data_IF_957540788847
#
_entry.id   IF_957540788847
#
_cell.length_a   1.000
_cell.length_b   1.000
_cell.length_c   1.000
_cell.angle_alpha   90.00
_cell.angle_beta   90.00
_cell.angle_gamma   90.00
#
_symmetry.space_group_name_H-M   'P 1'
#
loop_
_entity.id
_entity.type
_entity.pdbx_description
1 polymer ?
#
# COMPACT_ATOMS: atom_id res chain seq x y z
N UNK A 1 30.02 -4.63 28.26
CA UNK A 1 29.31 -3.31 27.81
C UNK A 1 28.18 -3.51 27.62
N UNK A 2 27.44 -3.02 28.48
CA UNK A 2 25.64 -2.92 27.68
C UNK A 2 25.23 -1.72 26.80
N UNK A 3 25.34 -1.81 25.84
CA UNK A 3 24.86 -0.80 24.41
C UNK A 3 23.59 -0.15 25.33
N UNK A 4 23.65 1.26 25.23
CA UNK A 4 22.68 1.61 25.46
C UNK A 4 21.41 1.45 24.11
N UNK A 5 20.68 1.32 24.07
CA UNK A 5 19.34 1.17 22.51
C UNK A 5 19.40 2.12 22.36
N UNK A 6 19.70 2.53 20.83
CA UNK A 6 19.87 3.52 19.96
C UNK A 6 17.93 4.72 20.32
N UNK A 7 18.04 5.64 20.79
CA UNK A 7 16.80 6.97 20.87
C UNK A 7 16.17 6.67 19.35
N UNK A 8 14.78 6.22 19.32
CA UNK A 8 13.72 5.89 18.26
C UNK A 8 12.57 6.70 18.17
N UNK A 9 12.31 7.49 16.87
CA UNK A 9 10.93 7.82 16.92
C UNK A 9 10.30 6.92 16.07
N UNK A 10 9.30 6.32 16.13
CA UNK A 10 8.30 5.92 14.89
C UNK A 10 7.03 7.09 14.46
N UNK A 11 6.85 7.00 13.39
CA UNK A 11 5.37 7.64 13.03
C UNK A 11 4.68 6.53 12.26
N UNK A 12 3.48 6.48 13.26
CA UNK A 12 2.50 5.20 12.81
C UNK A 12 1.96 5.53 11.88
N UNK A 13 1.57 6.68 11.49
CA UNK A 13 0.83 6.10 9.67
C UNK A 13 0.66 7.86 9.60
N UNK A 14 0.65 8.21 8.46
CA UNK A 14 0.77 9.57 7.63
C UNK A 14 -0.13 9.60 6.37
N UNK A 15 -1.90 8.69 5.90
CA UNK A 15 -1.85 8.85 4.92
C UNK A 15 -2.99 9.91 5.32
N UNK A 16 -2.79 10.55 6.45
CA UNK A 16 -3.81 11.83 6.85
C UNK A 16 -3.06 12.95 6.76
N UNK A 17 -1.67 13.09 6.17
CA UNK A 17 -1.21 14.55 5.98
C UNK A 17 -1.32 15.44 4.83
N UNK A 18 -1.83 16.70 4.64
CA UNK A 18 -2.26 17.21 3.80
C UNK A 18 -1.56 17.26 2.41
N UNK A 19 0.17 17.41 3.06
CA UNK A 19 0.69 16.96 1.45
C UNK A 19 0.57 15.85 0.44
N UNK A 20 0.53 14.75 1.36
CA UNK A 20 -0.47 12.98 0.35
C UNK A 20 -1.59 13.55 0.04
N UNK A 21 -2.36 13.85 0.71
CA UNK A 21 -4.11 13.87 0.02
C UNK A 21 -3.51 14.97 -1.35
N UNK A 22 -2.69 15.79 -1.13
CA UNK A 22 -2.91 17.19 -2.22
C UNK A 22 -2.06 15.83 -3.56
N UNK A 23 -1.29 15.66 -3.12
CA UNK A 23 -0.52 14.88 -4.40
C UNK A 23 -1.50 13.57 -4.77
N UNK A 24 -1.71 12.99 -3.98
CA UNK A 24 -2.73 12.36 -4.30
C UNK A 24 -3.93 12.69 -5.48
N UNK A 25 -4.90 13.70 -5.13
CA UNK A 25 -5.65 14.48 -5.49
C UNK A 25 -5.26 15.04 -6.86
N UNK A 26 -4.22 15.64 -7.13
CA UNK A 26 -3.28 16.25 -8.50
C UNK A 26 -3.53 15.02 -9.40
N UNK A 27 -2.61 14.13 -8.85
CA UNK A 27 -2.61 13.09 -10.07
C UNK A 27 -3.44 12.37 -10.03
N UNK A 28 -4.76 12.17 -9.32
CA UNK A 28 -6.44 11.22 -10.00
C UNK A 28 -7.09 12.37 -10.60
N UNK A 29 -7.10 14.04 -10.40
CA UNK A 29 -7.74 14.70 -11.00
C UNK A 29 -6.98 14.85 -12.55
N UNK A 30 -5.83 14.48 -12.57
CA UNK A 30 -5.05 14.66 -13.60
C UNK A 30 -5.63 13.28 -15.18
N UNK A 31 -5.54 12.32 -14.10
CA UNK A 31 -6.15 11.08 -15.16
C UNK A 31 -7.87 11.32 -15.06
N UNK A 32 -8.93 12.02 -14.30
CA UNK A 32 -10.05 12.08 -14.56
C UNK A 32 -9.93 13.33 -15.64
N UNK A 33 -9.23 14.06 -15.98
CA UNK A 33 -9.11 14.85 -16.83
C UNK A 33 -8.71 14.39 -18.33
N UNK A 34 -8.00 13.27 -18.63
CA UNK A 34 -8.14 12.82 -19.65
C UNK A 34 -9.28 11.72 -19.93
N UNK A 35 -10.09 11.83 -19.07
CA UNK A 35 -11.20 10.10 -19.57
C UNK A 35 -12.09 11.44 -20.88
N UNK A 36 -12.82 10.68 -21.72
CA UNK A 36 -13.42 11.21 -22.94
C UNK A 36 -14.73 12.13 -22.29
N UNK A 37 -15.17 11.54 -20.80
CA UNK A 37 -16.23 12.11 -20.09
C UNK A 37 -15.96 12.33 -18.43
N UNK A 38 -15.23 13.37 -18.45
CA UNK A 38 -14.25 13.35 -16.76
C UNK A 38 -15.85 13.10 -16.05
N UNK A 39 -16.69 13.99 -15.97
CA UNK A 39 -17.87 13.87 -14.82
C UNK A 39 -18.74 12.63 -14.68
N UNK A 40 -18.30 11.79 -15.45
CA UNK A 40 -18.64 10.33 -15.34
C UNK A 40 -17.61 9.09 -15.05
N UNK A 41 -16.91 9.79 -15.23
CA UNK A 41 -15.44 8.46 -14.91
C UNK A 41 -15.58 8.24 -13.36
N UNK A 42 -15.53 6.79 -13.28
CA UNK A 42 -15.05 5.87 -11.98
C UNK A 42 -13.90 6.20 -11.43
N UNK A 43 -13.86 6.37 -10.06
CA UNK A 43 -12.70 6.57 -9.30
C UNK A 43 -12.43 5.08 -8.58
N UNK A 44 -11.62 4.12 -9.03
CA UNK A 44 -11.44 2.64 -8.55
C UNK A 44 -10.17 2.85 -8.00
N UNK A 45 -10.33 2.84 -6.59
CA UNK A 45 -9.60 2.28 -5.70
C UNK A 45 -8.55 0.95 -5.35
N UNK A 46 -7.88 0.75 -5.68
CA UNK A 46 -7.18 -0.88 -5.60
C UNK A 46 -6.08 -0.88 -4.88
N UNK A 47 -6.36 -1.83 -3.40
CA UNK A 47 -5.77 -2.05 -2.64
C UNK A 47 -4.65 -3.02 -2.26
N UNK A 48 -3.49 -3.10 -2.05
CA UNK A 48 -3.43 -4.73 -1.88
C UNK A 48 -3.77 -5.51 -0.93
N UNK A 49 -4.37 -6.32 -0.99
CA UNK A 49 -4.95 -7.24 0.01
C UNK A 49 -4.62 -7.52 1.08
N UNK A 50 -4.70 -7.75 1.93
CA UNK A 50 -4.25 -9.03 3.17
C UNK A 50 -5.05 -9.99 4.11
N UNK A 51 -4.57 -10.96 4.52
CA UNK A 51 -5.42 -12.18 5.28
C UNK A 51 -6.85 -11.48 5.93
N UNK A 52 -7.82 -12.15 5.77
CA UNK A 52 -8.84 -11.26 6.88
C UNK A 52 -8.48 -11.63 8.22
N UNK A 53 -7.56 -12.90 8.88
CA UNK A 53 -7.29 -12.94 10.15
C UNK A 53 -6.03 -11.67 10.31
N UNK A 54 -5.44 -11.26 9.56
CA UNK A 54 -4.61 -9.81 10.00
C UNK A 54 -5.77 -9.15 10.99
N UNK A 55 -6.61 -8.68 10.23
CA UNK A 55 -7.41 -7.51 10.89
C UNK A 55 -8.52 -7.88 11.71
N UNK A 56 -8.98 -9.15 11.89
CA UNK A 56 -10.05 -9.54 12.75
C UNK A 56 -9.06 -10.31 13.29
N UNK A 57 -7.98 -11.03 13.94
CA UNK A 57 -7.77 -11.53 14.84
C UNK A 57 -6.43 -11.00 15.73
N UNK A 58 -5.82 -10.37 14.58
CA UNK A 58 -4.55 -9.61 14.70
C UNK A 58 -4.90 -8.04 15.49
N UNK A 59 -5.60 -7.96 14.86
CA UNK A 59 -6.29 -6.41 15.45
C UNK A 59 -5.40 -5.27 14.25
N UNK A 60 -5.07 -5.70 13.27
CA UNK A 60 -4.48 -4.69 11.76
C UNK A 60 -5.52 -3.83 11.62
N UNK A 61 -4.84 -2.56 11.96
CA UNK A 61 -5.97 -1.11 11.41
C UNK A 61 -6.13 -1.02 9.71
N UNK A 62 -5.41 -1.54 9.28
CA UNK A 62 -5.15 -1.69 7.79
C UNK A 62 -6.39 -1.44 6.75
N UNK A 63 -7.41 -2.27 7.17
CA UNK A 63 -8.44 -1.80 6.42
C UNK A 63 -8.96 -0.50 6.69
N UNK A 64 -9.10 -0.21 7.74
CA UNK A 64 -9.90 0.85 8.26
C UNK A 64 -9.31 2.26 7.97
N UNK A 65 -7.50 2.02 7.80
CA UNK A 65 -7.22 3.24 7.77
C UNK A 65 -6.87 3.21 6.09
N UNK A 66 -7.18 2.10 5.08
CA UNK A 66 -7.13 2.29 3.80
C UNK A 66 -8.87 2.98 3.60
N UNK A 67 -9.51 2.76 4.28
CA UNK A 67 -10.94 2.72 3.74
C UNK A 67 -11.33 4.45 4.36
N UNK A 68 -10.82 4.75 5.22
CA UNK A 68 -10.90 6.50 5.95
C UNK A 68 -9.75 7.10 4.57
N UNK A 69 -8.47 6.62 4.75
CA UNK A 69 -7.63 7.21 3.31
C UNK A 69 -8.24 7.77 1.95
N UNK A 70 -9.33 6.38 1.46
CA UNK A 70 -9.83 6.65 0.21
C UNK A 70 -11.21 7.85 0.70
N UNK A 71 -11.35 7.79 1.49
CA UNK A 71 -12.59 9.18 1.97
C UNK A 71 -11.73 9.89 1.78
N UNK A 72 -11.00 10.42 2.69
CA UNK A 72 -10.23 11.91 2.89
C UNK A 72 -10.02 12.08 1.59
N UNK A 73 -9.40 10.95 0.58
CA UNK A 73 -8.70 11.42 -1.32
C UNK A 73 -10.05 12.11 -1.91
N UNK A 74 -11.19 11.18 -1.84
CA UNK A 74 -12.20 12.09 -2.19
C UNK A 74 -12.81 12.96 -1.67
N UNK A 75 -12.78 13.08 -0.09
CA UNK A 75 -13.26 14.53 0.02
C UNK A 75 -12.06 15.51 -0.39
N UNK A 76 -10.98 15.30 -0.56
CA UNK A 76 -10.03 16.16 -0.84
C UNK A 76 -10.37 16.56 -2.03
N UNK A 77 -10.30 15.57 -3.42
CA UNK A 77 -10.39 16.00 -4.52
C UNK A 77 -11.91 17.35 -4.85
N UNK A 78 -12.98 16.65 -4.16
CA UNK A 78 -13.84 17.89 -4.29
C UNK A 78 -14.67 17.65 -5.97
N UNK A 79 -14.33 16.41 -5.85
CA UNK A 79 -15.19 16.16 -7.24
C UNK A 79 -16.98 15.17 -6.90
N UNK A 80 -17.53 14.80 -8.00
CA UNK A 80 -18.90 14.25 -7.40
C UNK A 80 -18.53 13.32 -8.54
N UNK A 81 -17.42 12.54 -9.31
CA UNK A 81 -17.35 11.06 -9.18
C UNK A 81 -17.27 10.15 -8.46
N UNK A 82 -18.18 9.26 -9.02
CA UNK A 82 -18.42 8.07 -8.24
C UNK A 82 -17.34 7.48 -7.69
N UNK A 83 -17.33 6.52 -6.62
CA UNK A 83 -16.09 5.78 -6.32
C UNK A 83 -16.14 4.56 -5.76
N UNK A 84 -15.15 3.71 -5.66
CA UNK A 84 -14.97 2.18 -4.96
C UNK A 84 -13.77 1.89 -4.37
N UNK A 85 -13.63 0.87 -3.77
CA UNK A 85 -12.76 0.28 -3.37
C UNK A 85 -12.34 -1.30 -3.49
N UNK A 86 -11.45 -1.68 -4.01
CA UNK A 86 -11.50 -3.23 -3.76
C UNK A 86 -9.90 -3.89 -3.99
N UNK A 87 -9.59 -4.96 -3.36
CA UNK A 87 -8.54 -5.41 -2.96
C UNK A 87 -7.99 -6.50 -3.74
N UNK A 88 -6.56 -6.23 -4.12
CA UNK A 88 -5.79 -6.91 -5.24
C UNK A 88 -5.23 -7.64 -4.79
N UNK A 89 -3.92 -8.69 -5.66
CA UNK A 89 -3.02 -9.48 -4.83
C UNK A 89 -3.46 -10.78 -4.47
N UNK A 90 -4.46 -11.48 -4.33
CA UNK A 90 -4.91 -12.57 -3.54
C UNK A 90 -3.93 -13.71 -3.84
N UNK A 91 -3.85 -14.34 -2.81
CA UNK A 91 -2.70 -15.63 -2.99
C UNK A 91 -3.74 -16.80 -2.19
N UNK A 92 -3.08 -17.95 -2.82
CA UNK A 92 -3.49 -19.14 -1.66
C UNK A 92 -5.13 -19.45 -1.78
N UNK A 93 -5.13 -20.18 -0.57
CA UNK A 93 -6.93 -20.88 -0.19
C UNK A 93 -7.13 -20.14 1.24
N UNK A 94 -6.39 -19.25 1.30
CA UNK A 94 -6.76 -18.23 2.51
C UNK A 94 -7.64 -17.12 2.05
N UNK A 95 -8.72 -16.92 3.51
CA UNK A 95 -9.51 -15.56 3.37
C UNK A 95 -8.56 -14.42 3.29
N UNK A 96 -9.01 -13.99 2.11
CA UNK A 96 -8.58 -12.33 1.95
C UNK A 96 -9.77 -11.14 1.77
N UNK A 97 -9.39 -9.69 2.32
CA UNK A 97 -10.06 -8.70 2.23
C UNK A 97 -10.48 -8.84 1.14
N UNK A 98 -12.34 -8.29 0.92
CA UNK A 98 -13.05 -8.37 0.17
C UNK A 98 -13.84 -7.05 -0.33
N UNK A 99 -14.03 -6.46 -1.11
CA UNK A 99 -14.27 -7.00 -3.14
C UNK A 99 -12.82 -7.18 -3.27
N UNK A 100 -12.80 -8.18 -4.28
CA UNK A 100 -11.56 -8.10 -5.14
C UNK A 100 -11.53 -7.60 -6.68
N UNK A 101 -10.34 -6.97 -6.77
CA UNK A 101 -10.24 -6.13 -7.69
C UNK A 101 -10.76 -6.62 -9.12
N UNK A 102 -10.77 -8.06 -9.14
CA UNK A 102 -10.74 -8.04 -10.71
C UNK A 102 -12.56 -8.65 -10.50
N UNK A 103 -13.44 -8.92 -9.92
CA UNK A 103 -14.29 -8.97 -9.51
C UNK A 103 -15.52 -7.60 -9.42
N UNK A 104 -14.47 -7.09 -8.69
CA UNK A 104 -14.94 -5.30 -9.04
C UNK A 104 -14.82 -4.93 -9.99
N UNK A 105 -13.94 -4.88 -10.78
CA UNK A 105 -14.15 -4.45 -12.44
C UNK A 105 -14.90 -4.79 -12.91
N UNK A 106 -15.16 -6.38 -13.46
CA UNK A 106 -16.41 -6.96 -13.75
C UNK A 106 -17.51 -6.54 -13.76
N UNK A 107 -18.14 -6.08 -12.14
CA UNK A 107 -19.52 -5.87 -11.67
C UNK A 107 -19.44 -4.25 -12.04
N UNK A 108 -18.52 -3.24 -12.15
CA UNK A 108 -18.97 -1.98 -12.51
C UNK A 108 -18.97 -2.14 -14.11
N UNK A 109 -18.43 -2.75 -14.72
CA UNK A 109 -18.96 -2.89 -16.03
C UNK A 109 -20.15 -3.20 -16.29
N UNK A 110 -20.78 -4.26 -15.45
CA UNK A 110 -21.88 -4.39 -15.79
C UNK A 110 -22.88 -3.29 -15.46
N UNK A 111 -22.76 -2.95 -14.34
CA UNK A 111 -23.60 -1.46 -14.22
C UNK A 111 -23.26 -0.30 -15.25
N UNK A 112 -22.45 -0.40 -15.79
CA UNK A 112 -22.51 0.39 -16.97
C UNK A 112 -21.36 1.38 -17.09
N UNK A 113 -20.43 1.17 -16.10
CA UNK A 113 -19.33 2.05 -16.03
C UNK A 113 -18.40 1.18 -17.38
N UNK A 114 -18.31 2.44 -17.96
CA UNK A 114 -17.47 2.67 -19.13
C UNK A 114 -15.83 3.14 -19.40
N UNK A 115 -15.81 4.05 -17.92
CA UNK A 115 -14.54 4.94 -18.09
C UNK A 115 -14.15 4.82 -16.10
N UNK A 116 -12.77 4.13 -16.05
CA UNK A 116 -12.35 3.80 -14.78
C UNK A 116 -11.11 4.59 -14.67
N UNK A 117 -10.67 5.43 -13.83
CA UNK A 117 -9.51 5.81 -12.88
C UNK A 117 -9.48 5.19 -12.14
N UNK A 118 -7.90 4.35 -12.21
CA UNK A 118 -7.41 3.44 -10.93
C UNK A 118 -6.41 3.74 -9.59
N UNK A 119 -6.58 3.82 -9.11
CA UNK A 119 -5.63 4.18 -8.03
C UNK A 119 -4.88 3.12 -7.24
N UNK A 120 -3.62 2.94 -7.59
CA UNK A 120 -3.11 2.05 -6.33
C UNK A 120 -2.73 2.28 -5.07
N UNK A 121 -3.79 2.68 -4.45
CA UNK A 121 -3.60 3.13 -3.48
C UNK A 121 -2.63 3.01 -2.09
N UNK A 122 -2.22 1.37 -2.18
CA UNK A 122 -1.18 0.83 -1.15
C UNK A 122 0.14 1.02 -1.86
N UNK A 123 0.33 1.48 -2.74
CA UNK A 123 1.96 1.87 -3.49
C UNK A 123 2.24 2.96 -3.47
N UNK A 124 3.32 3.18 -2.87
CA UNK A 124 4.12 4.90 -3.17
C UNK A 124 5.50 5.04 -4.13
N UNK A 125 5.44 3.90 -4.86
CA UNK A 125 6.66 3.78 -5.26
C UNK A 125 5.70 2.54 -6.61
N UNK A 126 6.43 2.73 -7.83
CA UNK A 126 6.25 1.93 -9.24
C UNK A 126 6.55 0.62 -9.11
N UNK A 127 6.40 -0.70 -9.04
CA UNK A 127 6.97 -1.87 -8.91
C UNK A 127 5.58 -3.01 -9.44
N UNK A 128 6.25 -4.47 -9.31
CA UNK A 128 5.30 -5.43 -10.41
C UNK A 128 3.80 -5.22 -10.23
N UNK A 129 3.27 -5.22 -8.91
CA UNK A 129 1.68 -4.97 -8.86
C UNK A 129 1.03 -3.84 -9.39
N UNK A 130 1.75 -2.94 -10.01
CA UNK A 130 1.46 -1.30 -10.31
C UNK A 130 1.81 -1.68 -11.86
N UNK A 131 2.83 -1.70 -12.05
CA UNK A 131 2.89 -2.42 -13.64
C UNK A 131 2.13 -3.00 -14.40
N UNK A 132 2.31 -4.44 -13.81
CA UNK A 132 2.03 -5.71 -14.51
C UNK A 132 0.34 -6.17 -13.93
N UNK A 133 0.06 -6.08 -12.74
CA UNK A 133 -0.74 -6.55 -11.89
C UNK A 133 -2.24 -6.02 -12.49
N UNK A 134 -1.97 -4.38 -12.41
CA UNK A 134 -3.06 -3.36 -12.51
C UNK A 134 -2.96 -3.12 -14.16
N UNK A 135 -1.60 -2.50 -14.93
CA UNK A 135 -1.41 -2.03 -15.57
C UNK A 135 -1.94 -2.58 -17.08
N UNK A 136 -1.52 -3.70 -16.86
CA UNK A 136 -1.56 -4.95 -17.72
C UNK A 136 -2.70 -5.81 -17.75
N UNK A 137 -2.77 -6.70 -15.89
CA UNK A 137 -3.84 -7.81 -16.02
C UNK A 137 -4.88 -7.42 -16.10
N UNK A 138 -5.56 -6.06 -14.88
CA UNK A 138 -6.77 -5.53 -14.97
C UNK A 138 -6.95 -5.14 -15.49
N UNK A 139 -6.10 -4.02 -16.89
CA UNK A 139 -6.76 -3.74 -17.75
C UNK A 139 -7.21 -4.67 -18.78
N UNK A 140 -6.59 -5.91 -18.70
CA UNK A 140 -7.26 -6.78 -20.28
C UNK A 140 -8.80 -7.50 -19.81
N UNK A 141 -8.84 -7.51 -18.16
CA UNK A 141 -9.98 -7.70 -17.49
C UNK A 141 -10.96 -6.66 -17.72
N UNK A 142 -11.08 -5.37 -17.85
CA UNK A 142 -11.53 -4.44 -18.06
C UNK A 142 -11.76 -4.24 -19.28
N UNK A 143 -10.97 -4.44 -20.40
CA UNK A 143 -11.18 -4.25 -21.55
C UNK A 143 -12.30 -5.35 -22.10
N UNK A 144 -12.14 -6.54 -22.40
CA UNK A 144 -13.13 -7.60 -21.94
C UNK A 144 -14.23 -7.45 -21.63
N UNK A 145 -14.57 -7.05 -19.94
CA UNK A 145 -15.63 -6.96 -19.64
C UNK A 145 -16.41 -5.40 -20.29
N UNK A 146 -15.73 -4.32 -21.35
CA UNK A 146 -16.77 -3.83 -21.95
C UNK A 146 -16.44 -2.07 -21.38
N UNK A 147 -15.28 -2.12 -20.40
CA UNK A 147 -14.16 -0.73 -20.09
C UNK A 147 -13.81 -0.09 -21.24
N UNK A 148 -14.11 1.01 -21.57
CA UNK A 148 -13.39 1.02 -22.93
C UNK A 148 -12.36 2.41 -22.46
N UNK A 149 -12.12 2.96 -21.25
CA UNK A 149 -11.06 3.66 -20.66
C UNK A 149 -10.57 3.39 -19.85
N UNK A 150 -9.14 2.94 -19.35
CA UNK A 150 -8.71 2.83 -18.31
C UNK A 150 -7.65 3.38 -18.10
N UNK A 151 -7.39 4.19 -17.04
CA UNK A 151 -6.51 5.18 -16.94
C UNK A 151 -6.10 4.94 -14.89
N UNK A 152 -5.03 4.40 -15.26
CA UNK A 152 -3.96 4.21 -13.94
C UNK A 152 -3.34 5.71 -13.33
N UNK A 153 -3.75 5.72 -12.30
CA UNK A 153 -3.08 7.12 -11.68
C UNK A 153 -1.60 6.16 -11.48
N UNK A 154 -0.47 7.06 -11.55
CA UNK A 154 1.11 6.59 -11.29
C UNK A 154 1.18 6.50 -9.67
N UNK A 155 2.45 5.69 -9.30
CA UNK A 155 2.97 5.38 -8.15
C UNK A 155 3.23 7.65 -7.40
N UNK A 156 3.18 8.10 -6.95
CA UNK A 156 3.69 9.06 -6.22
C UNK A 156 5.53 9.05 -6.57
N UNK A 157 6.20 7.99 -6.08
CA UNK A 157 7.69 7.98 -6.71
C UNK A 157 8.18 9.07 -5.97
N UNK A 158 8.54 10.19 -7.26
CA UNK A 158 9.43 11.60 -6.01
C UNK A 158 8.96 12.75 -6.98
N UNK A 159 7.08 12.69 -6.33
CA UNK A 159 6.60 13.93 -6.84
C UNK A 159 7.10 14.95 -5.81
N UNK A 160 7.36 16.04 -5.69
CA UNK A 160 7.94 16.94 -5.01
C UNK A 160 6.67 17.45 -3.52
N UNK A 161 6.09 17.35 -3.40
CA UNK A 161 4.47 17.24 -2.45
C UNK A 161 4.70 16.15 -1.72
N UNK A 162 4.77 14.95 -2.60
CA UNK A 162 4.98 14.02 -1.34
C UNK A 162 6.21 13.85 -0.75
N UNK A 163 7.42 13.86 -1.61
CA UNK A 163 8.61 14.21 -0.82
C UNK A 163 8.35 15.28 -0.13
N UNK A 164 8.20 16.52 0.23
CA UNK A 164 8.40 17.66 0.77
C UNK A 164 7.34 16.99 1.90
N UNK A 165 6.26 16.83 1.96
CA UNK A 165 5.54 15.68 3.27
C UNK A 165 6.37 14.59 4.17
N UNK A 166 7.04 14.08 3.29
CA UNK A 166 7.98 13.06 3.92
C UNK A 166 9.00 14.02 4.84
N UNK A 167 9.89 14.94 4.22
CA UNK A 167 10.49 16.01 4.58
C UNK A 167 10.00 16.21 6.37
N UNK A 168 8.87 17.01 6.41
CA UNK A 168 8.25 17.58 7.35
C UNK A 168 7.79 16.55 8.20
N UNK A 169 7.17 15.80 7.92
CA UNK A 169 6.98 14.34 8.99
C UNK A 169 8.35 14.00 9.65
N UNK A 170 9.43 14.08 8.93
CA UNK A 170 10.69 13.42 9.78
C UNK A 170 10.99 14.90 10.48
N UNK A 171 11.27 16.03 9.94
CA UNK A 171 11.84 16.57 10.67
C UNK A 171 11.04 17.13 12.45
N UNK A 172 9.48 16.77 12.11
CA UNK A 172 8.32 16.92 13.01
C UNK A 172 8.94 15.31 14.43
N UNK A 173 8.97 14.27 13.82
CA UNK A 173 9.27 13.28 14.70
C UNK A 173 10.84 13.60 14.93
N UNK A 174 11.92 14.28 14.44
CA UNK A 174 12.66 14.51 14.85
C UNK A 174 12.98 15.58 16.25
N UNK A 175 12.24 16.44 16.13
CA UNK A 175 12.55 17.83 16.81
C UNK A 175 10.95 17.45 17.97
N UNK A 176 10.06 16.45 17.84
CA UNK A 176 9.64 15.90 19.10
C UNK A 176 10.02 15.54 20.25
N UNK A 177 9.85 15.54 21.43
CA UNK A 177 10.53 14.56 22.79
C UNK A 177 10.29 13.27 22.38
N UNK A 178 10.93 12.53 22.46
CA UNK A 178 10.89 10.62 21.96
C UNK A 178 9.55 10.25 22.76
N UNK A 179 9.26 9.90 22.28
CA UNK A 179 7.89 9.12 22.14
C UNK A 179 7.93 8.23 23.38
N UNK A 180 7.31 8.74 24.22
CA UNK A 180 7.51 7.69 25.49
C UNK A 180 6.93 5.97 24.73
N UNK A 181 7.69 5.61 25.33
CA UNK A 181 7.78 4.03 25.44
C UNK A 181 6.41 3.52 25.27
N UNK A 182 5.27 3.86 26.04
CA UNK A 182 3.85 3.77 26.14
C UNK A 182 3.10 3.68 25.34
N UNK A 183 3.61 4.06 24.40
CA UNK A 183 2.66 4.17 23.07
C UNK A 183 3.08 2.95 22.09
N UNK A 184 4.30 2.77 21.80
CA UNK A 184 4.94 1.65 21.65
C UNK A 184 4.53 0.29 22.02
N UNK A 185 4.70 0.44 23.57
CA UNK A 185 4.38 -1.00 24.25
C UNK A 185 3.01 -0.94 24.24
N UNK A 186 1.98 -0.42 24.07
CA UNK A 186 0.51 -0.21 23.91
C UNK A 186 0.25 -1.27 22.63
N UNK A 187 0.84 -0.78 21.73
CA UNK A 187 0.76 -1.19 20.12
C UNK A 187 1.39 -2.53 20.16
N UNK A 188 2.31 -2.81 20.61
CA UNK A 188 2.84 -4.32 20.99
C UNK A 188 1.91 -4.92 21.91
N UNK A 189 1.04 -4.51 22.70
CA UNK A 189 0.12 -5.09 23.52
C UNK A 189 -1.21 -5.35 22.67
N UNK A 190 -1.34 -4.20 21.60
CA UNK A 190 -2.66 -4.64 21.08
C UNK A 190 -2.22 -5.73 19.44
N UNK A 191 -0.98 -5.47 18.75
CA UNK A 191 -0.76 -6.72 18.42
C UNK A 191 -0.35 -7.62 19.23
N UNK A 192 -1.22 -8.36 19.05
CA UNK A 192 -0.61 -10.26 19.81
C UNK A 192 0.64 -10.67 18.88
N UNK A 193 1.57 -10.34 19.75
CA UNK A 193 3.10 -10.70 19.12
C UNK A 193 2.77 -12.53 18.73
N UNK A 194 3.13 -12.46 17.16
CA UNK A 194 3.05 -13.75 16.66
C UNK A 194 3.75 -14.71 17.35
N UNK A 195 2.76 -15.95 18.39
CA UNK A 195 3.42 -16.95 19.16
C UNK A 195 4.92 -17.11 18.37
N UNK A 196 5.93 -17.44 19.53
CA UNK A 196 7.20 -17.85 19.13
C UNK A 196 6.78 -19.66 18.21
N UNK A 197 6.33 -19.66 16.97
CA UNK A 197 6.31 -20.77 16.53
C UNK A 197 7.51 -21.41 16.37
N UNK A 198 7.49 -22.50 16.56
CA UNK A 198 8.50 -23.35 16.37
C UNK A 198 8.70 -23.28 14.85
N UNK A 199 9.77 -23.10 14.18
CA UNK A 199 10.14 -23.46 12.49
C UNK A 199 9.42 -24.02 11.95
N UNK A 200 8.60 -24.04 11.11
CA UNK A 200 7.86 -24.73 10.12
C UNK A 200 8.10 -24.17 8.91
N UNK A 201 8.04 -25.63 7.78
CA UNK A 201 8.52 -25.06 5.98
C UNK A 201 6.87 -25.13 5.67
N UNK A 202 6.88 -24.30 5.13
CA UNK A 202 5.37 -24.21 4.15
C UNK A 202 4.90 -22.49 4.13
N UNK A 203 4.14 -22.42 3.81
CA UNK A 203 3.01 -21.15 3.77
C UNK A 203 2.79 -20.78 5.15
N UNK A 204 3.21 -20.61 6.19
CA UNK A 204 2.94 -20.33 7.72
C UNK A 204 3.87 -18.87 7.82
N UNK A 205 2.92 -18.21 8.33
CA UNK A 205 3.70 -16.64 9.27
C UNK A 205 4.99 -17.30 9.49
N UNK A 206 5.17 -18.29 10.76
CA UNK A 206 6.73 -18.49 11.14
C UNK A 206 8.10 -18.61 9.76
N UNK A 207 7.28 -19.14 8.79
CA UNK A 207 7.92 -19.57 7.75
C UNK A 207 8.41 -18.23 6.74
N UNK A 208 7.38 -17.17 6.84
CA UNK A 208 7.49 -15.64 6.19
C UNK A 208 8.45 -15.16 7.17
N UNK A 209 8.67 -14.84 8.68
CA UNK A 209 9.23 -14.11 9.14
C UNK A 209 10.64 -15.14 9.02
N UNK A 210 10.79 -16.07 8.70
CA UNK A 210 12.09 -16.74 8.56
C UNK A 210 12.70 -16.44 7.52
N UNK A 211 11.62 -15.94 6.46
CA UNK A 211 12.07 -16.13 4.66
C UNK A 211 13.06 -14.60 4.68
N UNK A 212 11.63 -13.73 5.50
CA UNK A 212 12.17 -12.28 5.67
C UNK A 212 13.88 -12.02 6.58
N UNK A 213 14.33 -12.74 7.33
CA UNK A 213 15.24 -13.08 8.02
C UNK A 213 16.04 -13.28 7.42
N UNK A 214 16.22 -14.17 6.51
CA UNK A 214 17.26 -14.96 5.51
C UNK A 214 17.44 -14.27 3.90
N UNK A 215 16.40 -13.35 3.58
CA UNK A 215 16.48 -12.69 2.61
C UNK A 215 17.31 -10.99 2.69
N UNK A 216 17.07 -10.46 4.43
CA UNK A 216 17.49 -9.46 4.87
C UNK A 216 19.36 -10.15 5.03
N UNK A 217 19.38 -11.52 6.48
CA UNK A 217 20.91 -11.98 5.85
C UNK A 217 21.82 -12.02 4.52
N UNK A 218 21.33 -12.60 3.31
CA UNK A 218 21.24 -12.67 2.08
C UNK A 218 21.74 -11.49 1.89
N UNK A 219 20.97 -9.89 2.05
CA UNK A 219 21.36 -8.88 1.40
C UNK A 219 22.30 -8.32 2.17
N UNK A 220 23.06 -8.56 3.68
CA UNK A 220 23.83 -8.22 3.75
C UNK A 220 25.30 -8.77 3.44
N UNK A 221 24.82 -10.15 3.49
CA UNK A 221 26.35 -10.22 2.61
C UNK A 221 26.41 -9.92 1.36
N UNK A 222 25.53 -9.73 0.60
CA UNK A 222 26.05 -8.84 -0.78
C UNK A 222 26.29 -7.77 -0.59
N UNK A 223 26.12 -7.17 0.36
CA UNK A 223 26.60 -5.85 0.93
C UNK A 223 27.99 -5.27 1.28
N UNK A 224 28.56 -6.58 2.11
CA UNK A 224 29.55 -7.01 2.67
C UNK A 224 30.81 -7.33 1.49
N UNK A 225 29.90 -7.74 0.37
CA UNK A 225 31.16 -8.22 -0.83
C UNK A 225 31.13 -7.10 -1.80
N UNK A 226 30.21 -6.43 -1.68
CA UNK A 226 30.33 -5.07 -2.39
C UNK A 226 31.35 -4.35 -2.08
N UNK A 227 31.38 -3.96 -0.10
CA UNK A 227 32.20 -3.52 0.47
C UNK A 227 33.46 -3.69 0.42
N UNK A 228 33.93 -5.02 0.29
CA UNK A 228 35.16 -5.77 0.46
C UNK A 228 36.11 -6.13 -1.04
N UNK A 229 35.04 -5.72 -2.19
CA UNK A 229 35.75 -5.38 -2.88
C UNK A 229 35.56 -7.24 -4.01
N UNK A 230 35.16 -7.83 -3.36
CA UNK A 230 35.13 -9.27 -3.76
C UNK A 230 34.24 -9.34 -4.42
N UNK A 231 34.21 -9.22 -5.77
CA UNK A 231 33.02 -9.22 -6.68
C UNK A 231 32.30 -10.67 -6.91
N UNK A 232 30.58 -10.86 -7.45
CA UNK A 232 30.26 -11.65 -7.17
C UNK A 232 30.92 -13.52 -7.46
N UNK A 233 30.90 -14.31 -6.69
CA UNK A 233 31.43 -15.63 -6.84
C UNK A 233 31.14 -16.23 -8.33
N UNK A 234 32.19 -16.67 -8.86
CA UNK A 234 31.78 -17.05 -10.63
C UNK A 234 31.61 -18.38 -10.31
#
# INVERSE_FOLDING_TARGET
PHLKPPQYTVIADWYKEPGYLRAMTEMIATQIDRCPNPDSAHVFFSAHGVPVSYVEEAGDPYQAEIEDCTKLIMQTLGRKNDHSLAYQSKVGPIEWLQPYTEDAIVNLATQGVSELVVVPISFVSEHIETLEEIDIEYREIAEEAGIHTFNRVPALDINPVFIQTLVDLVLRAASAPSLEIDRVTQMKKKIKMYPQEKWAMGLTTAAEVWNGRLAMLGFIGIVVELISGRGPLH
#
